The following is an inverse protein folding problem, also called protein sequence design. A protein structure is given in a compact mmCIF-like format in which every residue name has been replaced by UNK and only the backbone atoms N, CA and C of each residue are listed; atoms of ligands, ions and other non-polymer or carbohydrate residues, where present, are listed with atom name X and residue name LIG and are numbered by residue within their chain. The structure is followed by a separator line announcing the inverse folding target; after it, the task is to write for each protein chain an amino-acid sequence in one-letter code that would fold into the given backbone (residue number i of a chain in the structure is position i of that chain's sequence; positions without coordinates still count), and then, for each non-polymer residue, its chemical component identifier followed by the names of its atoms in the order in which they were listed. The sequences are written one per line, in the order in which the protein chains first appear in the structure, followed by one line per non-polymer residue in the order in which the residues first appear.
data_IF_017521904156
#
_entry.id   IF_017521904156
#
_cell.length_a   1.000
_cell.length_b   1.000
_cell.length_c   1.000
_cell.angle_alpha   90.00
_cell.angle_beta   90.00
_cell.angle_gamma   90.00
#
_symmetry.space_group_name_H-M   'P 1'
#
loop_
_entity.id
_entity.type
_entity.pdbx_description
1 polymer ?
#
# COMPACT_ATOMS: atom_id res chain seq x y z
N UNK A 1 38.21 18.58 -2.50
CA UNK A 1 38.52 17.66 -3.84
C UNK A 1 37.81 16.82 -3.93
N UNK A 2 37.93 15.71 -2.57
CA UNK A 2 36.76 14.54 -2.51
C UNK A 2 35.03 14.47 -2.69
N UNK A 3 34.54 15.93 -2.35
CA UNK A 3 33.50 16.58 -1.49
C UNK A 3 32.56 16.91 -2.99
N UNK A 4 34.09 17.58 -4.19
CA UNK A 4 33.01 17.34 -5.51
C UNK A 4 33.19 16.50 -6.21
N UNK A 5 33.84 15.63 -6.09
CA UNK A 5 34.07 14.42 -7.02
C UNK A 5 32.92 13.40 -6.91
N UNK A 6 32.44 13.40 -5.07
CA UNK A 6 30.94 12.67 -5.19
C UNK A 6 30.10 13.50 -5.62
N UNK A 7 30.19 14.61 -5.52
CA UNK A 7 28.58 15.25 -6.45
C UNK A 7 28.95 14.95 -7.70
N UNK A 8 30.19 15.31 -8.95
CA UNK A 8 30.21 15.31 -9.68
C UNK A 8 29.93 13.49 -10.30
N UNK A 9 30.42 12.90 -9.52
CA UNK A 9 29.67 10.93 -10.01
C UNK A 9 28.27 10.82 -9.51
N UNK A 10 27.56 11.14 -8.71
CA UNK A 10 26.25 11.43 -8.84
C UNK A 10 25.56 12.02 -9.54
N UNK A 11 26.18 13.79 -10.20
CA UNK A 11 25.62 14.19 -11.65
C UNK A 11 25.82 13.28 -12.63
N UNK A 12 26.85 12.69 -12.83
CA UNK A 12 27.42 11.92 -14.06
C UNK A 12 26.28 10.46 -14.07
N UNK A 13 25.78 9.69 -13.12
CA UNK A 13 24.92 8.61 -12.84
C UNK A 13 23.77 9.38 -13.52
N UNK A 14 23.43 10.41 -13.60
CA UNK A 14 21.71 11.30 -14.00
C UNK A 14 21.82 11.31 -15.46
N UNK A 15 23.08 11.15 -16.33
CA UNK A 15 23.15 11.52 -17.68
C UNK A 15 22.86 10.16 -18.59
N UNK A 16 21.95 9.65 -18.29
CA UNK A 16 21.42 7.89 -19.43
C UNK A 16 19.90 7.60 -19.07
N UNK A 17 19.70 8.91 -18.29
CA UNK A 17 17.91 8.49 -18.53
C UNK A 17 17.50 8.58 -19.62
N UNK A 18 17.32 7.14 -19.80
CA UNK A 18 16.40 6.80 -21.68
C UNK A 18 15.35 6.94 -21.05
N UNK A 19 13.87 7.98 -21.77
CA UNK A 19 12.80 8.14 -21.41
C UNK A 19 12.10 6.96 -21.77
N UNK A 20 12.57 6.24 -23.07
CA UNK A 20 11.98 4.89 -23.11
C UNK A 20 11.83 3.76 -21.93
N UNK A 21 12.36 4.10 -20.67
CA UNK A 21 12.06 2.98 -19.43
C UNK A 21 11.58 3.56 -18.28
N UNK A 22 10.56 4.71 -18.83
CA UNK A 22 9.58 5.54 -17.93
C UNK A 22 7.94 4.53 -18.19
N UNK A 23 7.85 4.54 -16.92
CA UNK A 23 6.14 4.36 -17.29
C UNK A 23 5.45 5.40 -15.87
N UNK A 24 3.94 5.95 -16.17
CA UNK A 24 3.11 6.28 -15.19
C UNK A 24 2.00 6.19 -15.44
N UNK A 25 1.19 6.07 -14.11
CA UNK A 25 -0.21 5.51 -14.70
C UNK A 25 -1.11 5.39 -13.35
N UNK A 26 -2.36 5.70 -13.66
CA UNK A 26 -3.21 4.87 -12.65
C UNK A 26 -3.44 3.82 -12.16
N UNK A 27 -3.58 3.47 -10.79
CA UNK A 27 -4.06 2.61 -10.09
C UNK A 27 -5.32 2.33 -9.17
N UNK A 28 -5.93 1.03 -9.30
CA UNK A 28 -7.10 0.65 -8.46
C UNK A 28 -6.89 -0.77 -8.07
N UNK A 29 -7.75 -0.64 -6.85
CA UNK A 29 -7.25 -2.34 -6.30
C UNK A 29 -8.50 -2.29 -4.79
N UNK A 30 -8.87 -3.40 -4.61
CA UNK A 30 -9.53 -3.73 -2.97
C UNK A 30 -8.29 -4.22 -2.05
N UNK A 31 -8.80 -4.03 -1.05
CA UNK A 31 -8.12 -3.92 0.06
C UNK A 31 -8.92 -5.07 0.83
N UNK A 32 -8.27 -5.99 1.37
CA UNK A 32 -8.95 -7.29 2.40
C UNK A 32 -7.79 -6.81 3.90
N UNK A 33 -8.07 -5.95 4.75
CA UNK A 33 -7.40 -5.58 6.19
C UNK A 33 -7.78 -6.00 6.93
N UNK A 34 -7.20 -5.96 8.50
CA UNK A 34 -7.06 -6.68 9.34
C UNK A 34 -5.93 -5.99 10.04
N UNK A 35 -6.26 -5.98 11.58
CA UNK A 35 -5.31 -5.72 12.39
C UNK A 35 -4.59 -6.79 13.28
N UNK A 36 -3.02 -6.79 13.43
CA UNK A 36 -2.54 -7.61 14.05
C UNK A 36 -1.30 -6.87 15.24
N UNK A 37 -1.08 -7.85 16.45
CA UNK A 37 -0.25 -7.53 17.41
C UNK A 37 -0.93 -7.60 18.37
N UNK A 38 -0.54 -8.04 19.78
CA UNK A 38 -0.37 -8.67 20.93
C UNK A 38 -1.80 -7.87 21.50
N UNK A 39 -1.96 -6.85 21.01
CA UNK A 39 -3.63 -6.07 21.49
C UNK A 39 -4.31 -6.15 20.80
N UNK A 40 -4.23 -6.53 19.59
CA UNK A 40 -5.55 -6.43 18.30
C UNK A 40 -6.56 -6.93 18.91
N UNK A 41 -6.52 -8.04 19.80
CA UNK A 41 -8.44 -8.97 20.15
C UNK A 41 -8.20 -9.54 19.00
N UNK A 42 -9.55 -10.54 19.10
CA UNK A 42 -10.00 -11.26 17.79
C UNK A 42 -10.59 -10.08 16.49
N UNK A 43 -10.35 -9.58 15.94
CA UNK A 43 -10.23 -8.58 14.52
C UNK A 43 -10.82 -9.67 13.64
N UNK A 44 -12.03 -9.13 13.25
CA UNK A 44 -12.12 -10.05 11.81
C UNK A 44 -11.53 -9.00 10.49
N UNK A 45 -11.72 -9.56 9.35
CA UNK A 45 -10.98 -8.76 8.16
C UNK A 45 -12.15 -7.68 7.20
N UNK A 46 -11.61 -6.22 7.24
CA UNK A 46 -12.25 -5.38 6.18
C UNK A 46 -12.29 -5.23 5.12
N UNK A 47 -13.26 -5.32 4.46
CA UNK A 47 -13.13 -4.65 2.84
C UNK A 47 -12.93 -3.34 2.46
N UNK A 48 -11.79 -3.42 2.22
CA UNK A 48 -11.73 -1.51 1.58
C UNK A 48 -11.88 -1.59 -0.35
N UNK A 49 -10.87 -0.16 -0.39
CA UNK A 49 -10.80 0.04 -1.66
C UNK A 49 -9.40 0.73 -1.80
N UNK A 50 -8.74 0.64 -2.49
CA UNK A 50 -7.16 1.79 -2.64
C UNK A 50 -7.14 2.39 -4.17
N UNK A 51 -6.44 4.25 -4.13
CA UNK A 51 -6.58 4.42 -5.65
C UNK A 51 -6.12 5.12 -5.80
N UNK A 52 -4.77 5.26 -6.48
CA UNK A 52 -3.73 6.40 -7.06
C UNK A 52 -3.02 6.44 -8.39
N UNK A 53 -2.09 6.42 -8.24
CA UNK A 53 -0.58 6.72 -9.32
C UNK A 53 0.09 6.09 -8.97
N UNK A 54 1.57 5.73 -9.55
CA UNK A 54 2.69 5.34 -9.60
C UNK A 54 3.20 6.29 -10.65
N UNK A 55 4.83 5.97 -10.80
CA UNK A 55 5.35 6.03 -11.31
C UNK A 55 6.83 5.34 -11.37
N UNK A 56 7.36 4.74 -12.78
CA UNK A 56 7.99 3.57 -12.55
C UNK A 56 9.01 3.92 -13.36
N UNK A 57 10.71 3.94 -13.00
CA UNK A 57 11.63 3.90 -13.36
C UNK A 57 12.32 2.37 -13.70
N UNK A 58 12.65 2.13 -14.82
CA UNK A 58 13.24 1.28 -14.92
C UNK A 58 14.70 1.10 -15.68
N UNK A 59 15.76 1.23 -14.58
CA UNK A 59 17.19 1.10 -14.62
C UNK A 59 18.06 0.34 -15.29
N UNK A 60 17.54 -0.87 -15.13
CA UNK A 60 18.27 -2.00 -15.99
C UNK A 60 17.40 -3.28 -16.38
N UNK A 61 17.61 -4.11 -17.24
CA UNK A 61 16.38 -4.99 -18.23
C UNK A 61 15.58 -5.96 -16.77
N UNK A 62 16.38 -6.04 -15.44
CA UNK A 62 15.49 -6.68 -14.65
C UNK A 62 15.02 -6.02 -13.16
N UNK A 63 15.20 -4.75 -13.45
CA UNK A 63 15.17 -3.82 -12.05
C UNK A 63 14.57 -2.52 -12.39
N UNK A 64 13.40 -2.10 -11.78
CA UNK A 64 13.11 -0.72 -11.41
C UNK A 64 12.50 -0.36 -9.84
N UNK A 65 12.49 0.89 -10.08
CA UNK A 65 12.51 1.56 -8.87
C UNK A 65 10.89 2.46 -8.95
N UNK A 66 9.79 1.68 -8.31
CA UNK A 66 8.05 2.47 -8.29
C UNK A 66 7.94 3.44 -7.23
N UNK A 67 7.83 4.34 -7.14
CA UNK A 67 7.54 4.92 -6.19
C UNK A 67 5.76 5.45 -6.73
N UNK A 68 4.44 5.18 -5.56
CA UNK A 68 3.89 5.14 -5.37
C UNK A 68 2.68 6.30 -4.40
N UNK A 69 1.83 7.11 -5.15
CA UNK A 69 0.96 7.81 -3.77
C UNK A 69 -0.61 7.58 -4.40
N UNK A 70 -1.33 6.62 -3.41
CA UNK A 70 -2.53 6.49 -3.10
C UNK A 70 -3.09 6.85 -2.17
N UNK A 71 -4.57 6.53 -1.86
CA UNK A 71 -5.33 6.87 -0.99
C UNK A 71 -5.91 5.43 -0.89
N UNK A 72 -6.14 4.65 0.58
CA UNK A 72 -6.36 3.91 0.68
C UNK A 72 -6.99 3.48 2.36
N UNK A 73 -8.40 2.92 2.10
CA UNK A 73 -9.20 2.16 2.82
C UNK A 73 -8.73 0.68 3.64
N UNK A 74 -8.07 1.12 5.38
CA UNK A 74 -8.03 0.06 5.71
C UNK A 74 -9.08 -0.31 7.17
N UNK A 75 -8.65 -1.10 8.27
CA UNK A 75 -8.98 -1.27 9.51
C UNK A 75 -10.00 -2.63 9.68
N UNK A 76 -10.91 -2.62 10.20
CA UNK A 76 -10.85 -4.39 10.97
C UNK A 76 -12.58 -4.37 11.33
N UNK A 77 -13.21 -5.31 11.57
CA UNK A 77 -14.24 -5.49 11.85
C UNK A 77 -14.42 -6.62 13.14
N UNK A 78 -15.06 -6.63 14.08
CA UNK A 78 -15.78 -6.73 15.40
C UNK A 78 -16.80 -7.39 15.52
N UNK A 79 -16.88 -8.44 16.04
CA UNK A 79 -18.46 -8.62 16.47
C UNK A 79 -18.32 -9.27 18.09
N UNK A 80 -19.16 -8.31 18.91
CA UNK A 80 -19.20 -8.50 20.03
C UNK A 80 -20.58 -9.14 20.88
N UNK A 81 -21.00 -10.10 20.89
CA UNK A 81 -22.42 -10.62 21.80
C UNK A 81 -22.33 -10.15 23.55
N UNK A 82 -22.92 -8.98 23.53
CA UNK A 82 -23.66 -8.56 24.88
C UNK A 82 -24.82 -9.06 25.24
N UNK A 83 -25.09 -9.62 26.32
CA UNK A 83 -26.50 -10.00 26.51
C UNK A 83 -27.53 -10.61 25.92
N UNK A 84 -26.81 -11.16 24.60
CA UNK A 84 -27.79 -11.84 23.59
C UNK A 84 -27.96 -11.11 22.53
N UNK A 85 -27.39 -10.23 22.18
CA UNK A 85 -27.12 -8.96 21.34
C UNK A 85 -25.91 -8.78 20.52
N UNK A 86 -25.88 -9.38 19.53
CA UNK A 86 -24.50 -9.12 18.47
C UNK A 86 -24.61 -7.16 18.16
N UNK A 87 -23.50 -6.74 18.55
CA UNK A 87 -23.21 -5.63 18.21
C UNK A 87 -21.87 -5.45 17.52
N UNK A 88 -22.06 -4.73 15.89
CA UNK A 88 -20.74 -5.31 15.11
C UNK A 88 -20.50 -3.78 15.27
N UNK A 89 -18.56 -3.88 15.46
CA UNK A 89 -18.08 -2.69 15.73
C UNK A 89 -17.00 -2.45 14.38
N UNK A 90 -16.48 -1.18 13.48
CA UNK A 90 -16.27 -1.53 12.50
C UNK A 90 -15.30 -0.57 12.62
N UNK A 91 -13.78 -0.53 12.56
CA UNK A 91 -12.97 0.27 12.74
C UNK A 91 -12.91 0.67 11.35
N UNK A 92 -12.72 1.77 10.80
CA UNK A 92 -12.35 2.39 9.27
C UNK A 92 -10.87 3.52 9.37
N UNK A 93 -9.92 2.86 8.73
CA UNK A 93 -8.80 4.01 9.19
C UNK A 93 -8.25 4.12 7.37
N UNK A 94 -8.45 4.86 7.02
CA UNK A 94 -8.13 5.85 5.40
C UNK A 94 -6.75 6.57 5.81
N UNK A 95 -6.04 6.27 4.69
CA UNK A 95 -4.56 7.00 4.60
C UNK A 95 -4.16 7.47 2.97
N UNK A 96 -3.59 8.60 2.87
CA UNK A 96 -2.56 8.69 2.04
C UNK A 96 -1.57 7.95 2.08
N UNK A 97 -0.83 6.60 1.31
CA UNK A 97 0.20 5.48 1.12
C UNK A 97 0.93 6.05 0.07
N UNK A 98 2.48 5.92 0.54
CA UNK A 98 3.31 6.72 -0.13
C UNK A 98 4.49 5.28 -0.11
N UNK A 99 4.34 4.02 -0.97
CA UNK A 99 5.33 3.10 -1.08
C UNK A 99 6.25 3.48 -1.63
N UNK A 100 7.26 3.05 -2.10
CA UNK A 100 8.92 2.99 -2.86
C UNK A 100 9.03 1.82 -3.18
N UNK A 101 8.85 0.90 -3.84
CA UNK A 101 8.89 -0.20 -4.18
C UNK A 101 10.43 -0.58 -5.47
N UNK A 102 11.46 -1.57 -4.92
CA UNK A 102 12.04 -2.08 -5.83
C UNK A 102 11.39 -3.00 -6.64
N UNK A 103 11.71 -3.58 -7.98
CA UNK A 103 10.59 -4.24 -8.67
C UNK A 103 11.81 -5.01 -9.33
N UNK A 104 11.87 -6.29 -9.70
CA UNK A 104 12.35 -7.08 -10.08
C UNK A 104 11.89 -7.90 -10.98
N UNK A 105 11.81 -7.61 -12.51
CA UNK A 105 11.26 -8.18 -13.68
C UNK A 105 11.68 -9.30 -14.21
N UNK A 106 11.03 -10.66 -14.80
CA UNK A 106 11.36 -11.51 -14.68
C UNK A 106 10.55 -11.54 -16.45
N UNK A 107 11.70 -10.99 -17.23
CA UNK A 107 11.41 -11.66 -18.93
C UNK A 107 11.46 -12.77 -18.72
N UNK A 108 10.50 -13.46 -19.60
CA UNK A 108 10.06 -15.03 -20.27
C UNK A 108 10.49 -14.69 -22.01
N UNK A 109 11.39 -15.22 -22.45
CA UNK A 109 12.06 -15.28 -24.19
C UNK A 109 10.33 -15.68 -24.65
N UNK A 110 10.39 -15.25 -25.63
CA UNK A 110 9.25 -15.76 -26.58
C UNK A 110 7.57 -15.13 -25.64
N UNK A 111 6.99 -14.42 -24.89
CA UNK A 111 6.04 -13.87 -23.73
C UNK A 111 6.12 -12.33 -24.26
N UNK A 112 5.21 -12.22 -24.44
CA UNK A 112 4.19 -10.77 -24.00
C UNK A 112 4.17 -10.27 -22.59
N UNK A 113 4.15 -11.22 -21.80
CA UNK A 113 3.92 -11.12 -20.80
C UNK A 113 5.16 -10.96 -19.51
N UNK A 114 5.04 -10.01 -18.82
CA UNK A 114 5.34 -8.71 -17.90
C UNK A 114 5.36 -9.37 -16.60
N UNK A 115 5.81 -10.49 -15.69
CA UNK A 115 5.48 -10.70 -14.39
C UNK A 115 6.90 -10.00 -13.78
N UNK A 116 6.59 -9.60 -12.53
CA UNK A 116 7.35 -9.05 -11.43
C UNK A 116 7.18 -9.27 -9.98
N UNK A 117 8.52 -9.38 -9.06
CA UNK A 117 8.25 -9.55 -7.95
C UNK A 117 8.80 -8.05 -7.18
N UNK A 118 8.44 -7.59 -6.58
CA UNK A 118 8.80 -6.48 -5.57
C UNK A 118 8.73 -6.03 -3.85
N UNK A 119 9.56 -5.53 -4.04
CA UNK A 119 9.31 -4.87 -2.12
C UNK A 119 9.67 -3.87 -1.68
N UNK A 120 9.29 -3.09 -0.54
CA UNK A 120 9.26 -1.69 0.07
C UNK A 120 9.16 -1.20 1.09
N UNK A 121 9.63 -0.18 1.45
CA UNK A 121 9.01 0.36 2.43
C UNK A 121 7.87 1.18 1.98
N UNK A 122 6.71 1.25 2.97
CA UNK A 122 5.71 2.41 2.67
C UNK A 122 5.46 3.31 4.18
N UNK A 123 5.07 4.62 4.04
CA UNK A 123 4.47 6.03 4.83
C UNK A 123 2.67 5.75 4.70
N UNK A 124 2.38 5.71 5.68
CA UNK A 124 0.92 6.28 5.48
C UNK A 124 0.72 7.30 6.45
N UNK A 125 -0.31 8.29 5.67
CA UNK A 125 -0.49 9.04 6.47
C UNK A 125 -2.14 9.27 6.81
N UNK A 126 -2.69 9.20 8.02
CA UNK A 126 -3.88 9.05 8.33
C UNK A 126 -4.82 9.94 8.12
N UNK A 127 -5.71 10.13 7.35
CA UNK A 127 -6.49 10.94 7.17
C UNK A 127 -7.96 11.08 7.54
N UNK A 128 -8.28 9.61 8.25
CA UNK A 128 -9.78 9.60 8.89
C UNK A 128 -9.19 8.26 9.47
N UNK A 129 -9.96 8.24 11.27
CA UNK A 129 -9.69 7.45 11.97
C UNK A 129 -11.07 7.61 12.35
N UNK A 130 -12.19 6.88 12.23
CA UNK A 130 -13.95 6.24 12.91
C UNK A 130 -14.30 4.94 13.17
N UNK A 131 -14.77 4.53 14.20
CA UNK A 131 -15.49 3.20 14.71
C UNK A 131 -16.92 3.62 14.42
N UNK A 132 -17.15 2.84 14.27
CA UNK A 132 -18.51 2.23 13.94
C UNK A 132 -19.65 1.30 14.71
N UNK A 133 -20.37 1.50 15.51
CA UNK A 133 -20.83 0.55 16.09
C UNK A 133 -22.39 0.08 15.76
N UNK A 134 -22.90 -1.13 15.27
CA UNK A 134 -24.35 -1.20 14.16
C UNK A 134 -24.96 -2.03 15.52
N UNK A 135 -26.02 -2.19 16.54
CA UNK A 135 -26.73 -2.83 17.30
C UNK A 135 -28.26 -2.85 16.78
N UNK A 136 -28.82 -3.45 17.28
CA UNK A 136 -30.58 -3.09 17.22
C UNK A 136 -30.95 -2.43 16.62
N UNK A 137 -30.71 -2.16 15.49
CA UNK A 137 -31.01 -1.76 14.73
C UNK A 137 -30.57 0.26 14.46
N UNK A 138 -29.52 0.74 15.56
CA UNK A 138 -28.68 1.60 15.57
C UNK A 138 -27.99 1.63 15.28
N UNK A 139 -26.97 2.42 14.83
CA UNK A 139 -25.46 2.65 14.26
C UNK A 139 -25.68 4.13 15.32
N UNK A 140 -24.08 3.81 15.41
CA UNK A 140 -23.22 4.85 15.68
C UNK A 140 -21.64 4.87 15.40
N UNK A 141 -21.28 6.00 15.40
CA UNK A 141 -20.57 6.53 14.26
C UNK A 141 -19.46 7.92 15.85
N UNK A 142 -18.00 7.28 15.44
CA UNK A 142 -17.54 8.21 16.50
C UNK A 142 -16.23 8.52 15.39
N UNK A 143 -15.46 9.64 15.73
CA UNK A 143 -13.74 10.11 15.26
C UNK A 143 -13.38 9.47 16.48
N UNK A 144 -12.12 9.16 16.31
CA UNK A 144 -11.06 8.40 16.60
C UNK A 144 -9.91 9.80 16.89
N UNK A 145 -9.69 9.86 17.74
CA UNK A 145 -8.09 11.21 18.12
C UNK A 145 -7.02 10.29 18.40
N UNK A 146 -7.41 9.19 19.56
CA UNK A 146 -5.93 8.31 19.52
C UNK A 146 -5.59 7.00 18.85
N UNK A 147 -5.27 7.71 17.27
CA UNK A 147 -4.95 7.06 16.58
C UNK A 147 -3.56 7.83 15.80
N UNK A 148 -2.65 7.20 15.75
CA UNK A 148 -1.87 7.88 15.17
C UNK A 148 -1.52 8.77 13.61
N UNK A 149 -0.80 9.31 13.25
CA UNK A 149 -0.52 10.19 12.21
C UNK A 149 -0.37 9.75 11.05
N UNK A 150 0.89 8.63 11.20
CA UNK A 150 1.74 8.22 10.73
C UNK A 150 1.97 6.46 10.71
N UNK A 151 1.71 5.61 9.85
CA UNK A 151 2.09 4.67 9.95
C UNK A 151 3.03 3.97 9.11
N UNK A 152 4.27 3.76 9.66
CA UNK A 152 5.29 2.77 8.44
C UNK A 152 5.09 1.31 8.33
N UNK A 153 5.46 0.48 6.86
CA UNK A 153 5.08 -0.48 6.46
C UNK A 153 6.02 -1.05 5.67
N UNK A 154 6.03 -2.23 5.78
CA UNK A 154 6.74 -2.98 4.56
C UNK A 154 5.79 -3.63 3.39
N UNK A 155 5.54 -3.23 2.25
CA UNK A 155 5.38 -4.07 0.77
C UNK A 155 5.82 -5.06 0.61
N UNK A 156 5.27 -6.12 0.07
CA UNK A 156 5.85 -7.19 -0.44
C UNK A 156 4.68 -7.85 -1.47
N UNK A 157 5.37 -7.99 -3.49
CA UNK A 157 4.30 -8.49 -3.79
C UNK A 157 4.82 -8.93 -5.04
N UNK A 158 4.19 -9.17 -5.99
CA UNK A 158 4.28 -9.89 -7.38
C UNK A 158 3.02 -9.59 -8.08
N UNK A 159 2.88 -9.00 -9.64
CA UNK A 159 2.36 -8.86 -10.41
C UNK A 159 2.61 -9.41 -11.90
N UNK A 160 1.75 -9.08 -12.80
CA UNK A 160 1.92 -9.24 -14.05
C UNK A 160 1.59 -8.12 -14.88
N UNK A 161 2.45 -7.69 -16.18
CA UNK A 161 1.82 -6.38 -16.57
C UNK A 161 1.50 -7.47 -18.22
N UNK A 162 0.44 -6.89 -19.13
CA UNK A 162 0.47 -7.08 -20.53
C UNK A 162 0.40 -5.96 -21.23
N UNK A 163 1.45 -5.86 -22.63
CA UNK A 163 1.84 -5.05 -23.00
C UNK A 163 0.56 -4.44 -23.85
N UNK A 164 0.04 -3.22 -24.03
CA UNK A 164 -1.21 -3.00 -25.38
C UNK A 164 -0.68 -1.74 -25.77
N UNK A 165 -0.23 -1.69 -26.89
CA UNK A 165 1.19 -1.14 -27.63
C UNK A 165 2.01 -0.75 -26.96
N UNK A 166 2.36 0.50 -27.02
CA UNK A 166 2.75 0.99 -26.40
C UNK A 166 3.30 0.83 -24.77
N UNK A 167 1.98 1.16 -23.91
CA UNK A 167 1.72 0.69 -22.82
C UNK A 167 0.96 -0.78 -21.96
N UNK A 168 1.14 -0.50 -21.49
CA UNK A 168 0.86 -1.58 -20.14
C UNK A 168 -0.35 -1.72 -19.27
N UNK A 169 -1.33 -2.89 -19.47
CA UNK A 169 -2.16 -3.21 -18.50
C UNK A 169 -1.75 -4.00 -17.57
N UNK A 170 -1.85 -4.24 -16.55
CA UNK A 170 -1.39 -4.64 -15.31
C UNK A 170 -1.89 -5.29 -14.20
N UNK A 171 -1.72 -5.94 -13.46
CA UNK A 171 -2.37 -6.81 -11.75
C UNK A 171 -1.40 -6.92 -10.89
N UNK A 172 -1.45 -6.52 -10.03
CA UNK A 172 -0.43 -6.96 -8.60
C UNK A 172 -1.22 -7.28 -7.48
N UNK A 173 -0.75 -8.46 -6.72
CA UNK A 173 -1.15 -8.85 -5.47
C UNK A 173 0.21 -8.80 -4.60
N UNK A 174 -0.22 -7.93 -3.49
CA UNK A 174 0.35 -7.51 -2.41
C UNK A 174 -0.08 -7.53 -1.50
N UNK A 175 1.07 -8.14 -0.25
CA UNK A 175 1.16 -7.86 1.63
C UNK A 175 1.39 -6.42 1.44
N UNK A 176 0.71 -5.61 2.85
CA UNK A 176 1.00 -4.94 3.82
C UNK A 176 1.16 -4.97 4.96
N UNK A 177 2.18 -5.14 5.34
CA UNK A 177 2.66 -5.05 7.12
C UNK A 177 3.02 -3.73 7.64
N UNK A 178 2.10 -3.77 8.65
CA UNK A 178 2.53 -1.89 9.42
C UNK A 178 3.47 -2.46 10.48
N UNK A 179 4.17 -2.13 10.13
CA UNK A 179 5.56 -2.02 11.41
C UNK A 179 5.30 -1.07 12.79
N UNK A 180 4.76 0.10 12.74
CA UNK A 180 4.64 0.40 13.94
C UNK A 180 3.55 0.29 14.53
N UNK A 181 2.56 0.66 15.49
CA UNK A 181 1.21 0.75 16.18
C UNK A 181 1.11 1.57 15.66
N UNK A 182 -0.59 1.54 15.28
CA UNK A 182 -1.26 2.46 15.01
C UNK A 182 -2.22 3.49 16.57
N UNK A 183 -1.96 2.84 17.91
CA UNK A 183 -2.11 3.69 18.74
C UNK A 183 -1.63 4.41 19.58
N UNK A 184 -1.81 5.69 19.40
CA UNK A 184 -1.70 6.74 20.04
C UNK A 184 -1.60 7.33 21.25
N UNK A 185 -3.16 6.41 22.36
CA UNK A 185 -3.36 6.14 23.18
C UNK A 185 -1.97 6.59 24.76
N UNK A 186 -1.66 6.90 26.15
CA UNK A 186 -1.10 6.44 26.84
C UNK A 186 -0.68 5.18 26.78
N UNK A 187 -1.79 4.21 26.39
CA UNK A 187 -1.64 2.62 27.07
C UNK A 187 -0.63 2.56 25.95
N UNK A 188 -0.35 2.82 24.62
CA UNK A 188 0.48 2.26 23.44
C UNK A 188 0.56 0.83 23.03
N UNK A 189 -0.72 0.38 22.86
CA UNK A 189 -1.18 -0.87 22.47
C UNK A 189 -0.31 -1.73 21.06
N UNK A 190 0.12 -2.29 21.68
CA UNK A 190 0.69 -2.92 20.10
C UNK A 190 -0.32 -3.45 18.90
N UNK A 191 -0.88 -2.49 18.09
CA UNK A 191 -2.27 -2.77 17.14
C UNK A 191 -1.34 -2.22 15.55
N UNK A 192 -1.64 -3.04 15.10
CA UNK A 192 -0.31 -2.77 13.36
C UNK A 192 -1.48 -3.38 12.11
N UNK A 193 -1.62 -2.61 11.36
CA UNK A 193 -2.83 -2.71 9.93
C UNK A 193 -1.36 -4.02 9.52
N UNK A 194 -2.20 -4.94 8.95
CA UNK A 194 -2.18 -5.78 8.25
C UNK A 194 -3.09 -5.98 6.68
N UNK A 195 -2.43 -5.89 5.25
CA UNK A 195 -3.81 -5.29 4.43
C UNK A 195 -3.05 -6.88 3.29
N UNK A 196 -4.06 -7.35 2.74
CA UNK A 196 -4.00 -8.27 1.04
C UNK A 196 -4.77 -7.10 0.43
N UNK A 197 -3.87 -6.63 -0.54
CA UNK A 197 -4.30 -5.57 -1.67
C UNK A 197 -4.07 -6.18 -3.26
N UNK A 198 -5.02 -6.32 -3.83
CA UNK A 198 -5.37 -6.75 -5.03
C UNK A 198 -5.72 -5.71 -5.91
N UNK A 199 -4.65 -5.15 -7.02
CA UNK A 199 -4.68 -3.90 -7.74
C UNK A 199 -4.73 -4.15 -9.15
N UNK A 200 -5.24 -3.26 -10.21
CA UNK A 200 -5.29 -3.06 -11.44
C UNK A 200 -4.77 -2.15 -11.64
N UNK A 201 -3.36 -1.98 -12.88
CA UNK A 201 -3.17 -0.67 -12.80
C UNK A 201 -3.27 -0.78 -14.69
N UNK A 202 -2.95 0.79 -15.40
CA UNK A 202 -2.58 1.26 -16.65
C UNK A 202 -1.64 1.71 -17.14
N UNK A 203 -0.33 1.41 -17.09
CA UNK A 203 1.09 1.72 -17.25
C UNK A 203 0.93 2.70 -18.96
N UNK A 204 0.88 3.81 -18.54
CA UNK A 204 1.82 4.90 -20.35
C UNK A 204 3.13 4.79 -20.44
N UNK A 205 3.67 4.54 -20.88
CA UNK A 205 5.15 4.41 -21.93
C UNK A 205 5.33 5.84 -21.89
N UNK A 206 6.66 6.65 -21.81
CA UNK A 206 6.99 7.61 -21.81
C UNK A 206 7.99 7.57 -23.09
#
# INVERSE_FOLDING_TARGET
MKKYFTILLVLAAFTSISFAQMQFGPKAGVNISNLIGDDAGDAETKTGFAAGVFFMYQFSTMFAIQPEIYYTMKGATQKESIGGVTVDRTLSLDYIEIPLLLKLLIPIQGSSINPAIFAGPSIGINTTAKLKAEGMGQTVEEDLEDVKSTDVGLVVGAGIGFPVGKNELGFDLRYILGLTTIDDSAAEADIKNSVVNFNVYFGFSL
#
